data_IF_190221975928
#
_entry.id   IF_190221975928
#
_cell.length_a   1.000
_cell.length_b   1.000
_cell.length_c   1.000
_cell.angle_alpha   90.00
_cell.angle_beta   90.00
_cell.angle_gamma   90.00
#
_symmetry.space_group_name_H-M   'P 1'
#
loop_
_entity.id
_entity.type
_entity.pdbx_description
1 polymer ?
#
# COMPACT_ATOMS: atom_id res chain seq x y z
N UNK A 1 -34.05 -4.46 -55.98
CA UNK A 1 -33.35 -5.42 -54.88
C UNK A 1 -33.72 -5.43 -53.47
N UNK A 2 -34.74 -6.38 -53.65
CA UNK A 2 -34.97 -7.21 -52.75
C UNK A 2 -34.31 -7.84 -51.26
N UNK A 3 -34.55 -7.84 -50.00
CA UNK A 3 -35.97 -8.53 -49.77
C UNK A 3 -34.96 -9.37 -48.60
N UNK A 4 -35.62 -9.81 -47.58
CA UNK A 4 -35.52 -10.84 -46.85
C UNK A 4 -35.31 -10.44 -45.80
N UNK A 5 -36.09 -10.44 -44.33
CA UNK A 5 -37.39 -11.20 -44.10
C UNK A 5 -37.03 -12.44 -43.21
N UNK A 6 -36.61 -13.43 -42.06
CA UNK A 6 -37.60 -13.09 -40.84
C UNK A 6 -37.30 -14.01 -39.92
N UNK A 7 -37.16 -13.58 -38.43
CA UNK A 7 -37.99 -13.53 -37.40
C UNK A 7 -38.32 -15.78 -36.67
N UNK A 8 -39.06 -15.28 -35.70
CA UNK A 8 -39.88 -16.52 -35.20
C UNK A 8 -39.11 -17.33 -34.35
N UNK A 9 -39.28 -17.82 -33.07
CA UNK A 9 -40.25 -17.63 -32.42
C UNK A 9 -39.98 -18.34 -30.31
N UNK A 10 -41.48 -17.53 -29.88
CA UNK A 10 -41.53 -18.29 -28.38
C UNK A 10 -42.57 -19.38 -28.53
N UNK A 11 -42.41 -20.02 -27.46
CA UNK A 11 -43.19 -20.91 -26.57
C UNK A 11 -42.72 -20.97 -25.23
N UNK A 12 -43.23 -20.71 -23.92
CA UNK A 12 -44.98 -21.39 -23.49
C UNK A 12 -45.15 -22.82 -22.92
N UNK A 13 -45.41 -22.70 -21.71
CA UNK A 13 -46.04 -23.77 -20.82
C UNK A 13 -45.14 -24.98 -20.78
N UNK A 14 -45.63 -25.55 -19.21
CA UNK A 14 -46.68 -25.81 -18.45
C UNK A 14 -46.24 -26.32 -16.91
N UNK A 15 -46.14 -26.01 -16.13
CA UNK A 15 -47.51 -26.12 -15.53
C UNK A 15 -47.91 -27.44 -14.06
N UNK A 16 -47.83 -27.68 -13.17
CA UNK A 16 -48.78 -28.08 -12.13
C UNK A 16 -48.14 -30.15 -11.55
N UNK A 17 -47.69 -30.03 -9.97
CA UNK A 17 -48.48 -30.56 -9.12
C UNK A 17 -47.95 -30.70 -7.98
N UNK A 18 -48.89 -30.04 -6.57
CA UNK A 18 -48.91 -30.43 -5.27
C UNK A 18 -49.26 -32.16 -4.96
N UNK A 19 -48.52 -32.83 -3.96
CA UNK A 19 -49.50 -33.53 -3.19
C UNK A 19 -48.76 -33.01 -1.68
N UNK A 20 -50.25 -33.38 -0.89
CA UNK A 20 -50.13 -33.11 0.62
C UNK A 20 -50.38 -34.99 1.34
N UNK A 21 -50.45 -34.47 2.12
CA UNK A 21 -51.01 -35.89 3.03
C UNK A 21 -49.53 -36.12 4.07
N UNK A 22 -49.89 -35.99 5.67
CA UNK A 22 -50.90 -35.90 6.38
C UNK A 22 -51.05 -37.44 6.97
N UNK A 23 -51.16 -37.49 8.77
CA UNK A 23 -51.68 -38.12 9.62
C UNK A 23 -50.56 -39.50 9.82
N UNK A 24 -50.62 -40.29 11.22
CA UNK A 24 -51.27 -39.99 12.16
C UNK A 24 -50.92 -40.58 13.42
N UNK A 25 -51.21 -40.30 14.51
CA UNK A 25 -50.92 -40.90 16.17
C UNK A 25 -51.54 -42.49 16.44
N UNK A 26 -50.45 -42.83 17.00
CA UNK A 26 -51.53 -43.67 17.09
C UNK A 26 -50.63 -44.47 18.90
N UNK A 27 -51.20 -44.14 19.77
CA UNK A 27 -51.37 -44.64 21.16
C UNK A 27 -51.96 -45.89 21.55
N UNK A 28 -51.21 -47.29 22.32
CA UNK A 28 -51.79 -48.30 22.99
C UNK A 28 -50.38 -48.34 24.28
N UNK A 29 -51.53 -49.05 25.15
CA UNK A 29 -51.18 -49.05 27.26
C UNK A 29 -51.33 -50.66 27.26
N UNK A 30 -50.51 -50.99 28.10
CA UNK A 30 -50.45 -52.22 28.92
C UNK A 30 -49.51 -52.22 29.66
N UNK A 31 -49.73 -51.79 31.42
CA UNK A 31 -50.08 -52.34 32.53
C UNK A 31 -49.53 -53.24 32.79
N UNK A 32 -48.85 -52.89 34.39
CA UNK A 32 -48.60 -53.89 35.75
C UNK A 32 -46.75 -53.87 36.04
N UNK A 33 -46.28 -53.71 37.34
CA UNK A 33 -46.47 -53.18 38.34
C UNK A 33 -45.23 -53.39 39.52
N UNK A 34 -45.46 -52.66 40.42
CA UNK A 34 -44.63 -52.80 41.99
C UNK A 34 -42.98 -51.86 42.24
N UNK A 35 -43.59 -51.17 42.96
CA UNK A 35 -42.52 -50.84 44.03
C UNK A 35 -41.31 -51.16 44.28
N UNK A 36 -40.14 -50.15 44.19
CA UNK A 36 -39.70 -49.90 45.58
C UNK A 36 -38.39 -48.53 45.27
N UNK A 37 -38.40 -47.95 46.34
CA UNK A 37 -37.26 -47.08 46.79
C UNK A 37 -36.32 -46.21 45.74
N UNK A 38 -37.11 -44.75 45.87
CA UNK A 38 -35.82 -43.59 46.53
C UNK A 38 -34.66 -44.11 45.86
N UNK A 39 -34.23 -42.66 45.07
CA UNK A 39 -32.97 -41.90 45.31
C UNK A 39 -34.00 -40.18 44.47
N UNK A 40 -33.88 -39.26 44.82
CA UNK A 40 -33.76 -37.94 44.28
C UNK A 40 -32.57 -37.32 43.99
N UNK A 41 -31.77 -37.78 42.88
CA UNK A 41 -30.64 -37.03 42.04
C UNK A 41 -31.77 -35.71 42.02
N UNK A 42 -31.23 -34.60 42.42
CA UNK A 42 -31.45 -33.26 42.23
C UNK A 42 -30.54 -32.82 41.23
N UNK A 43 -30.64 -33.19 40.16
CA UNK A 43 -29.76 -32.15 38.85
C UNK A 43 -29.69 -31.11 39.17
N UNK A 44 -28.82 -30.66 39.76
CA UNK A 44 -28.19 -29.46 39.67
C UNK A 44 -28.02 -28.93 38.60
N UNK A 45 -28.39 -28.32 37.61
CA UNK A 45 -28.17 -27.60 36.22
C UNK A 45 -27.16 -26.24 37.25
N UNK A 46 -25.69 -27.02 36.86
CA UNK A 46 -24.44 -26.14 36.88
C UNK A 46 -24.38 -24.99 35.71
N UNK A 47 -25.36 -24.19 35.45
CA UNK A 47 -24.90 -23.23 34.65
C UNK A 47 -23.68 -22.62 35.10
N UNK A 48 -22.69 -23.61 34.54
CA UNK A 48 -21.57 -22.63 34.13
C UNK A 48 -21.46 -21.77 33.17
N UNK A 49 -21.18 -20.62 34.03
CA UNK A 49 -21.14 -19.44 33.33
C UNK A 49 -19.65 -19.61 32.35
N UNK A 50 -19.88 -20.12 31.42
CA UNK A 50 -18.71 -19.99 30.53
C UNK A 50 -18.24 -18.15 30.00
N UNK A 51 -17.78 -17.68 31.55
CA UNK A 51 -17.28 -16.59 31.61
C UNK A 51 -16.08 -16.68 31.00
N UNK A 52 -15.66 -16.32 29.38
CA UNK A 52 -15.15 -16.03 28.64
C UNK A 52 -13.53 -16.92 28.39
N UNK A 53 -13.57 -17.36 27.92
CA UNK A 53 -11.90 -17.96 27.00
C UNK A 53 -12.08 -16.62 25.89
N UNK A 54 -11.32 -15.55 26.54
CA UNK A 54 -11.11 -14.32 25.41
C UNK A 54 -9.58 -15.12 24.84
N UNK A 55 -9.12 -15.59 23.91
CA UNK A 55 -8.26 -16.18 23.59
C UNK A 55 -6.69 -14.92 24.10
N UNK A 56 -6.11 -15.07 24.44
CA UNK A 56 -5.10 -14.19 24.54
C UNK A 56 -4.60 -14.21 23.39
N UNK A 57 -4.79 -13.29 22.19
CA UNK A 57 -4.07 -13.23 20.59
C UNK A 57 -3.35 -11.77 20.68
N UNK A 58 -3.37 -10.93 21.53
CA UNK A 58 -2.30 -9.78 21.55
C UNK A 58 -1.24 -9.96 21.77
N UNK A 59 -0.47 -10.89 22.88
CA UNK A 59 0.87 -10.81 23.43
C UNK A 59 2.02 -11.33 22.35
N UNK A 60 1.67 -11.64 21.51
CA UNK A 60 2.84 -12.45 19.93
C UNK A 60 2.24 -11.53 18.66
N UNK A 61 1.83 -10.68 18.77
CA UNK A 61 1.76 -9.81 17.41
C UNK A 61 2.89 -9.51 17.30
N UNK A 62 3.60 -10.30 15.92
CA UNK A 62 4.77 -9.10 15.37
C UNK A 62 4.57 -8.34 15.10
N UNK A 63 5.99 -7.57 15.82
CA UNK A 63 5.80 -5.83 15.71
C UNK A 63 6.65 -5.97 14.10
N UNK A 64 5.98 -5.43 13.14
CA UNK A 64 6.67 -5.46 11.58
C UNK A 64 7.71 -4.68 11.71
N UNK A 65 7.71 -3.48 12.24
CA UNK A 65 8.84 -2.04 12.47
C UNK A 65 10.28 -3.06 13.32
N UNK A 66 10.12 -4.22 14.34
CA UNK A 66 11.09 -4.49 14.62
C UNK A 66 11.81 -5.65 13.67
N UNK A 67 10.80 -5.60 12.59
CA UNK A 67 11.53 -6.90 11.31
C UNK A 67 12.27 -5.73 9.89
N UNK A 68 12.10 -4.42 10.12
CA UNK A 68 12.30 -3.90 9.39
C UNK A 68 14.13 -3.82 8.93
N UNK A 69 14.37 -4.08 7.75
CA UNK A 69 15.91 -4.06 7.89
C UNK A 69 16.42 -3.04 7.15
N UNK A 70 17.32 -2.07 7.22
CA UNK A 70 18.09 -1.09 6.48
C UNK A 70 18.84 -1.10 5.55
N UNK A 71 19.24 -2.28 6.07
CA UNK A 71 20.66 -3.12 4.72
C UNK A 71 19.49 -3.65 3.76
N UNK A 72 18.31 -4.44 3.95
CA UNK A 72 17.58 -5.08 3.05
C UNK A 72 17.16 -3.56 1.91
N UNK A 73 16.85 -2.94 2.77
CA UNK A 73 16.67 -1.62 1.39
C UNK A 73 17.58 -0.98 1.27
N UNK A 74 18.81 -1.19 1.87
CA UNK A 74 19.68 -0.42 0.71
C UNK A 74 20.23 -1.22 -0.65
N UNK A 75 20.40 -3.04 -0.27
CA UNK A 75 20.30 -3.84 -1.73
C UNK A 75 19.69 -3.21 -2.55
N UNK A 76 18.08 -3.46 -2.20
CA UNK A 76 17.31 -2.67 -2.93
C UNK A 76 17.57 -1.78 -3.70
N UNK A 77 18.15 -0.59 -3.38
CA UNK A 77 18.28 0.64 -4.09
C UNK A 77 20.12 0.35 -4.88
N UNK A 78 20.80 -0.43 -4.24
CA UNK A 78 22.28 -0.98 -5.30
C UNK A 78 21.70 -1.58 -6.14
N UNK A 79 20.50 -2.60 -6.00
CA UNK A 79 20.46 -3.40 -7.63
C UNK A 79 19.61 -2.72 -8.18
N UNK A 80 18.83 -1.58 -8.30
CA UNK A 80 18.05 -0.28 -8.76
C UNK A 80 18.86 0.50 -9.51
N UNK A 81 20.22 0.96 -8.71
CA UNK A 81 21.51 1.88 -9.52
C UNK A 81 22.28 1.11 -10.25
N UNK A 82 22.42 -0.68 -10.25
CA UNK A 82 23.23 -1.11 -11.08
C UNK A 82 22.52 -1.23 -12.45
N UNK A 83 21.35 -1.15 -12.25
CA UNK A 83 20.81 -1.21 -13.61
C UNK A 83 21.35 0.07 -14.65
N UNK A 84 21.23 1.30 -13.73
CA UNK A 84 21.72 2.30 -14.52
C UNK A 84 20.92 3.68 -14.04
N UNK A 85 20.84 4.75 -15.05
CA UNK A 85 19.93 6.10 -14.67
C UNK A 85 18.64 5.54 -15.85
N UNK A 86 17.79 5.32 -14.67
CA UNK A 86 16.25 5.17 -14.82
C UNK A 86 15.23 6.17 -15.73
N UNK A 87 15.53 6.95 -16.46
CA UNK A 87 14.74 8.24 -16.71
C UNK A 87 13.30 6.87 -17.86
N UNK A 88 11.93 8.08 -17.82
CA UNK A 88 11.27 7.20 -18.73
C UNK A 88 11.41 6.65 -19.85
N UNK A 89 10.31 5.51 -19.86
CA UNK A 89 10.90 5.00 -21.15
C UNK A 89 12.51 4.07 -21.70
N UNK A 90 12.95 4.26 -20.81
CA UNK A 90 14.33 3.13 -20.63
C UNK A 90 14.56 2.04 -20.09
N UNK A 91 15.56 1.21 -21.23
CA UNK A 91 15.67 -0.10 -20.84
C UNK A 91 15.93 -0.58 -19.26
N UNK A 92 16.22 0.38 -18.65
CA UNK A 92 17.00 0.61 -17.08
C UNK A 92 15.50 0.96 -16.50
N UNK A 93 14.63 1.40 -16.60
CA UNK A 93 13.49 1.98 -16.04
C UNK A 93 12.35 0.01 -15.84
N UNK A 94 12.41 -0.03 -17.30
CA UNK A 94 11.62 -1.59 -17.42
C UNK A 94 13.00 -2.47 -16.74
N UNK A 95 13.95 -2.66 -16.20
CA UNK A 95 14.66 -3.74 -15.81
C UNK A 95 14.39 -4.05 -14.34
N UNK A 96 14.34 -2.32 -13.90
CA UNK A 96 13.28 -2.23 -12.64
C UNK A 96 12.25 -2.81 -11.98
N UNK A 97 11.36 -2.09 -12.95
CA UNK A 97 9.62 -2.48 -13.26
C UNK A 97 9.94 -4.12 -12.97
N UNK A 98 10.99 -5.30 -13.75
CA UNK A 98 10.68 -6.05 -13.82
C UNK A 98 11.19 -6.51 -12.47
N UNK A 99 12.05 -6.04 -11.74
CA UNK A 99 12.62 -6.56 -10.50
C UNK A 99 11.53 -5.91 -9.15
N UNK A 100 11.28 -4.62 -9.36
CA UNK A 100 10.24 -4.47 -8.22
C UNK A 100 8.54 -5.33 -8.20
N UNK A 101 8.49 -5.78 -9.35
CA UNK A 101 7.58 -7.27 -9.63
C UNK A 101 7.85 -8.46 -8.91
N UNK A 102 9.28 -8.65 -9.26
CA UNK A 102 9.42 -10.02 -8.40
C UNK A 102 9.66 -10.17 -7.36
N UNK A 103 10.19 -8.69 -6.68
CA UNK A 103 10.04 -8.61 -5.23
C UNK A 103 9.06 -8.65 -4.64
N UNK A 104 7.99 -7.76 -5.37
CA UNK A 104 6.59 -7.58 -4.80
C UNK A 104 6.02 -9.16 -4.55
N UNK A 105 5.83 -9.46 -5.96
CA UNK A 105 4.99 -11.12 -5.56
C UNK A 105 5.59 -12.34 -5.07
N UNK A 106 6.78 -11.69 -4.82
CA UNK A 106 7.76 -13.27 -3.97
C UNK A 106 7.31 -13.22 -2.59
N UNK A 107 6.49 -11.30 -2.33
CA UNK A 107 6.33 -11.35 -0.77
C UNK A 107 4.50 -11.71 -0.13
N UNK A 108 4.17 -12.04 -1.82
CA UNK A 108 2.88 -12.36 -2.09
C UNK A 108 1.72 -10.96 -2.64
N UNK A 109 2.28 -9.75 -2.78
CA UNK A 109 1.70 -8.48 -3.69
C UNK A 109 1.15 -8.77 -5.49
N UNK A 110 0.11 -8.47 -5.55
CA UNK A 110 -0.17 -9.21 -7.08
C UNK A 110 -0.11 -7.06 -7.43
N UNK A 111 0.57 -7.07 -8.28
CA UNK A 111 1.47 -6.18 -8.88
C UNK A 111 0.36 -5.80 -10.32
N UNK A 112 -0.20 -4.59 -10.24
CA UNK A 112 -0.60 -4.28 -11.64
C UNK A 112 0.67 -2.85 -12.35
N UNK A 113 0.55 -3.01 -13.82
CA UNK A 113 1.20 -2.05 -14.42
C UNK A 113 -0.23 -0.61 -15.36
N UNK A 114 0.17 0.23 -14.40
CA UNK A 114 -1.23 1.35 -14.66
C UNK A 114 0.22 2.11 -15.86
N UNK A 115 0.04 1.88 -17.22
CA UNK A 115 0.77 2.23 -18.49
C UNK A 115 -0.81 3.22 -19.03
N UNK A 116 0.33 4.67 -19.27
CA UNK A 116 -0.17 5.91 -20.37
C UNK A 116 1.02 5.94 -20.89
N UNK A 117 0.24 7.36 -21.32
CA UNK A 117 1.46 8.58 -22.54
C UNK A 117 0.96 10.01 -22.39
N UNK A 118 1.82 10.74 -22.54
CA UNK A 118 1.85 11.75 -21.94
C UNK A 118 2.82 12.83 -22.53
N UNK A 119 2.77 13.97 -23.27
CA UNK A 119 3.66 14.65 -23.66
C UNK A 119 4.29 15.42 -23.00
N UNK A 120 5.44 15.74 -23.45
CA UNK A 120 6.90 15.79 -22.26
C UNK A 120 7.79 17.50 -23.41
N UNK A 121 8.04 18.09 -23.04
CA UNK A 121 9.71 18.83 -23.85
C UNK A 121 10.38 17.84 -24.96
N UNK A 122 10.59 16.75 -24.40
CA UNK A 122 11.07 15.54 -25.63
C UNK A 122 9.88 14.79 -25.57
N UNK A 123 8.80 15.65 -26.24
CA UNK A 123 7.79 14.74 -27.00
C UNK A 123 7.26 13.69 -26.19
N UNK A 124 6.24 12.74 -26.87
CA UNK A 124 5.40 12.18 -26.23
C UNK A 124 6.44 10.91 -25.51
N UNK A 125 5.85 10.85 -24.29
CA UNK A 125 6.78 9.27 -23.86
C UNK A 125 6.08 8.52 -23.53
N UNK A 126 6.06 7.33 -23.10
CA UNK A 126 5.36 6.79 -22.40
C UNK A 126 6.01 6.01 -20.91
N UNK A 127 5.18 6.44 -19.68
CA UNK A 127 5.04 6.11 -18.18
C UNK A 127 4.08 4.76 -17.96
N UNK A 128 4.82 3.93 -16.53
CA UNK A 128 4.37 2.76 -15.94
C UNK A 128 4.30 3.25 -14.36
N UNK A 129 3.41 3.22 -13.87
CA UNK A 129 3.25 3.29 -12.58
C UNK A 129 3.17 1.62 -12.03
N UNK A 130 3.55 0.97 -10.90
CA UNK A 130 3.26 -0.21 -10.34
C UNK A 130 2.19 0.10 -9.14
N UNK A 131 1.44 -1.02 -9.19
CA UNK A 131 0.38 -0.73 -8.50
C UNK A 131 0.10 -1.99 -7.77
N UNK A 132 0.62 -2.20 -6.32
CA UNK A 132 0.40 -3.46 -5.55
C UNK A 132 -0.31 -3.05 -4.63
N UNK A 133 -1.15 -4.78 -4.66
CA UNK A 133 -2.05 -4.67 -3.53
C UNK A 133 -1.76 -5.95 -3.20
N UNK A 134 -2.51 -6.52 -1.89
CA UNK A 134 -2.53 -7.17 -0.85
C UNK A 134 -3.87 -8.37 -0.85
N UNK A 135 -4.07 -9.45 -1.33
CA UNK A 135 -5.06 -10.11 -1.55
C UNK A 135 -5.77 -9.90 -2.54
N UNK A 136 -7.05 -10.94 -2.88
CA UNK A 136 -7.96 -10.53 -4.15
C UNK A 136 -9.20 -10.02 -3.12
N UNK A 137 -9.32 -8.40 -3.99
CA UNK A 137 -10.79 -7.76 -3.10
C UNK A 137 -10.93 -7.26 -2.21
N UNK A 138 -10.08 -6.94 -1.32
CA UNK A 138 -9.89 -5.83 -0.15
C UNK A 138 -9.70 -4.03 -0.83
N UNK A 139 -10.91 -3.72 -0.59
CA UNK A 139 -10.33 -2.12 -0.98
C UNK A 139 -9.45 -1.66 0.08
N UNK A 140 -8.34 -1.19 -0.34
CA UNK A 140 -7.16 -0.96 0.51
C UNK A 140 -7.59 0.58 0.78
N UNK A 141 -7.11 0.85 2.05
CA UNK A 141 -7.80 2.35 2.64
C UNK A 141 -6.74 3.46 2.74
N UNK A 142 -5.03 2.99 2.56
CA UNK A 142 -3.98 3.78 2.67
C UNK A 142 -2.99 3.74 1.45
N UNK A 143 -2.52 4.47 1.40
CA UNK A 143 -1.58 4.61 -0.04
C UNK A 143 -0.40 4.89 0.35
N UNK A 144 1.11 3.84 0.23
CA UNK A 144 2.35 4.03 0.42
C UNK A 144 3.20 4.16 -0.88
N UNK A 145 3.59 5.45 -0.98
CA UNK A 145 3.76 6.12 -1.86
C UNK A 145 5.49 6.02 -2.36
N UNK A 146 6.39 5.98 -3.58
CA UNK A 146 7.52 6.86 -3.56
C UNK A 146 7.57 6.96 -5.34
N UNK A 147 8.50 7.64 -5.93
CA UNK A 147 8.94 7.39 -7.05
C UNK A 147 10.31 6.86 -7.90
N UNK A 148 10.04 6.02 -8.58
CA UNK A 148 11.31 4.79 -9.19
C UNK A 148 11.81 5.36 -10.40
N UNK A 149 11.29 6.28 -11.37
CA UNK A 149 12.64 6.91 -12.13
C UNK A 149 13.81 7.74 -11.78
N UNK A 150 14.09 8.37 -12.55
CA UNK A 150 15.20 9.13 -12.42
C UNK A 150 15.12 10.47 -13.28
N UNK A 151 16.01 11.93 -13.02
CA UNK A 151 16.15 12.85 -13.87
C UNK A 151 16.98 12.55 -14.98
N UNK A 152 16.32 12.70 -16.04
CA UNK A 152 16.84 13.33 -17.41
C UNK A 152 18.19 14.41 -17.57
N UNK A 153 19.28 13.91 -17.77
CA UNK A 153 20.14 14.74 -17.69
C UNK A 153 20.91 15.15 -19.36
N UNK A 154 20.50 15.64 -20.40
CA UNK A 154 21.95 15.89 -21.54
C UNK A 154 23.17 15.55 -20.99
N UNK A 155 23.77 15.92 -20.12
CA UNK A 155 25.74 16.09 -20.04
C UNK A 155 26.32 15.11 -18.73
N UNK A 156 25.05 14.90 -18.08
CA UNK A 156 25.30 14.26 -16.59
C UNK A 156 24.77 12.76 -16.39
N UNK A 157 25.39 11.75 -16.36
CA UNK A 157 25.13 10.46 -15.99
C UNK A 157 24.64 10.36 -14.06
N UNK A 158 23.16 10.25 -14.38
CA UNK A 158 22.45 10.48 -12.77
C UNK A 158 21.62 9.40 -12.29
N UNK A 159 21.80 9.04 -11.36
CA UNK A 159 21.77 7.37 -11.18
C UNK A 159 20.50 7.09 -10.12
N UNK A 160 20.24 8.81 -9.36
CA UNK A 160 19.03 8.50 -8.59
C UNK A 160 19.52 7.54 -7.08
N UNK A 161 20.48 7.59 -6.55
CA UNK A 161 20.80 6.84 -5.35
C UNK A 161 19.66 7.45 -4.09
N UNK A 162 19.53 8.43 -3.95
CA UNK A 162 18.84 8.93 -2.93
C UNK A 162 17.89 9.41 -3.39
N UNK A 163 17.37 9.77 -4.73
CA UNK A 163 16.59 10.69 -5.37
C UNK A 163 15.80 9.55 -6.51
N UNK A 164 14.61 9.31 -5.73
CA UNK A 164 13.59 7.74 -6.24
C UNK A 164 14.51 6.53 -5.84
N UNK A 165 15.48 6.38 -5.96
CA UNK A 165 16.04 5.16 -5.13
C UNK A 165 15.65 4.47 -3.99
N UNK A 166 16.43 5.44 -2.63
CA UNK A 166 16.47 5.08 -1.39
C UNK A 166 14.80 5.23 -0.94
N UNK A 167 13.50 5.86 -1.46
CA UNK A 167 12.51 5.28 -1.21
C UNK A 167 11.55 4.33 -1.97
N UNK A 168 12.15 4.13 -2.92
CA UNK A 168 11.63 2.80 -3.32
C UNK A 168 12.27 1.66 -3.10
N UNK A 169 13.10 1.71 -2.46
CA UNK A 169 14.20 0.94 -1.53
C UNK A 169 13.44 0.66 -0.37
N UNK A 170 12.77 1.93 0.57
CA UNK A 170 12.00 1.58 1.68
C UNK A 170 11.08 1.30 1.89
N UNK A 171 10.42 1.17 0.51
CA UNK A 171 8.70 1.05 0.06
C UNK A 171 8.95 -0.72 0.44
N UNK A 172 9.52 -1.07 -0.78
CA UNK A 172 9.47 -2.45 -1.17
C UNK A 172 10.31 -3.41 -0.27
N UNK A 173 11.03 -2.84 1.06
CA UNK A 173 11.04 -3.31 2.23
C UNK A 173 9.91 -3.65 3.46
N UNK A 174 9.20 -2.39 3.29
CA UNK A 174 7.78 -2.31 3.67
C UNK A 174 6.95 -2.88 3.45
N UNK A 175 6.89 -3.49 2.30
CA UNK A 175 6.23 -4.54 1.70
C UNK A 175 6.27 -5.87 2.02
N UNK A 176 7.93 -6.37 2.22
CA UNK A 176 8.41 -7.57 2.66
C UNK A 176 7.73 -7.38 4.27
N UNK A 177 7.90 -6.74 5.01
CA UNK A 177 7.38 -6.62 6.48
C UNK A 177 6.01 -6.62 7.00
N UNK A 178 5.34 -5.92 5.90
CA UNK A 178 3.85 -5.85 6.08
C UNK A 178 2.87 -7.60 5.69
N UNK A 179 3.96 -8.08 4.55
CA UNK A 179 3.48 -9.43 4.43
C UNK A 179 3.30 -10.15 5.41
N UNK A 180 3.86 -10.74 6.35
CA UNK A 180 3.66 -11.45 7.47
C UNK A 180 2.33 -10.97 7.87
N UNK A 181 1.54 -9.89 8.14
CA UNK A 181 0.41 -9.33 8.51
C UNK A 181 -0.67 -9.12 7.89
N UNK A 182 -1.38 -10.06 7.10
CA UNK A 182 -1.93 -9.92 5.75
C UNK A 182 -3.52 -9.17 6.42
N UNK A 183 -4.31 -9.10 7.57
CA UNK A 183 -5.18 -7.99 7.94
C UNK A 183 -4.83 -6.18 7.84
N UNK A 184 -3.26 -6.19 8.25
CA UNK A 184 -2.79 -4.75 7.65
C UNK A 184 -2.59 -4.76 6.16
N UNK A 185 -1.76 -5.62 5.76
CA UNK A 185 -1.16 -5.84 3.84
C UNK A 185 -2.23 -4.94 3.19
N UNK A 186 -3.48 -5.55 3.32
CA UNK A 186 -4.71 -5.64 2.30
C UNK A 186 -5.24 -4.16 2.76
N UNK A 187 -5.18 -3.56 3.51
CA UNK A 187 -5.07 -2.18 4.15
C UNK A 187 -4.67 -1.26 3.08
N UNK A 188 -3.22 -1.68 2.77
CA UNK A 188 -2.38 -0.88 2.27
C UNK A 188 -2.36 -1.01 0.43
N UNK A 189 -2.19 0.28 -0.68
CA UNK A 189 -1.83 -0.32 -1.51
C UNK A 189 -0.41 0.77 -2.19
N UNK A 190 0.67 -0.11 -2.37
CA UNK A 190 1.77 0.49 -2.52
C UNK A 190 1.98 0.91 -4.37
N UNK A 191 2.37 2.12 -4.43
CA UNK A 191 2.25 2.88 -5.73
C UNK A 191 3.16 3.03 -5.86
N UNK A 192 4.18 2.53 -6.67
CA UNK A 192 5.31 3.29 -7.60
C UNK A 192 5.91 4.27 -8.84
N UNK A 193 5.32 5.43 -8.55
CA UNK A 193 5.21 6.16 -9.93
C UNK A 193 6.36 6.08 -10.39
N UNK A 194 5.83 6.57 -12.10
CA UNK A 194 6.85 6.43 -13.20
C UNK A 194 6.90 8.55 -13.54
N UNK A 195 7.69 8.86 -13.54
CA UNK A 195 7.95 10.29 -14.26
C UNK A 195 7.47 11.22 -13.15
N UNK A 196 8.40 10.99 -12.11
CA UNK A 196 7.53 12.15 -11.04
C UNK A 196 8.81 13.12 -11.42
N UNK A 197 9.78 12.85 -11.75
CA UNK A 197 10.77 14.05 -12.14
C UNK A 197 10.19 14.81 -13.57
N UNK A 198 10.78 16.24 -13.21
CA UNK A 198 10.67 16.83 -14.72
C UNK A 198 11.86 17.03 -15.44
N UNK A 199 11.34 16.97 -17.06
CA UNK A 199 12.66 17.08 -17.72
C UNK A 199 12.90 18.60 -17.73
N UNK A 200 12.34 19.31 -17.74
CA UNK A 200 13.10 21.36 -17.56
C UNK A 200 13.16 21.35 -16.33
N UNK A 201 12.11 21.55 -15.31
CA UNK A 201 11.32 22.13 -14.70
C UNK A 201 9.97 22.05 -13.95
N UNK A 202 9.43 21.61 -12.52
CA UNK A 202 8.44 21.19 -12.32
C UNK A 202 7.02 22.19 -12.26
N UNK A 203 6.36 22.06 -13.06
CA UNK A 203 5.42 22.78 -13.34
C UNK A 203 3.60 22.10 -13.40
N UNK A 204 2.68 22.72 -13.56
CA UNK A 204 1.33 21.82 -13.79
C UNK A 204 1.61 20.61 -15.18
N UNK A 205 2.59 20.60 -16.14
CA UNK A 205 2.25 19.93 -17.01
C UNK A 205 4.39 19.24 -16.92
N UNK A 206 4.47 19.46 -16.29
CA UNK A 206 5.74 19.29 -16.23
C UNK A 206 6.82 18.38 -15.08
N UNK A 207 6.93 17.17 -14.90
CA UNK A 207 6.67 16.77 -13.98
C UNK A 207 5.27 15.56 -13.08
N UNK A 208 5.29 14.96 -12.09
CA UNK A 208 4.58 14.53 -11.28
C UNK A 208 3.44 13.39 -12.66
N UNK A 209 3.71 13.03 -13.74
CA UNK A 209 3.61 12.13 -14.72
C UNK A 209 2.58 11.60 -14.21
N UNK A 210 3.12 9.98 -13.39
CA UNK A 210 3.11 9.27 -12.92
C UNK A 210 1.97 9.81 -11.78
N UNK A 211 1.98 10.37 -10.74
CA UNK A 211 0.81 10.63 -9.61
C UNK A 211 -0.58 11.63 -9.95
N UNK A 212 0.01 11.97 -10.95
CA UNK A 212 -1.55 13.13 -11.89
C UNK A 212 -2.09 11.88 -12.36
N UNK A 213 -1.49 11.27 -13.26
CA UNK A 213 -2.18 10.60 -14.05
C UNK A 213 -2.94 9.48 -13.03
N UNK A 214 -2.41 9.24 -11.87
CA UNK A 214 -3.09 7.96 -10.75
C UNK A 214 -4.15 8.82 -10.30
N UNK A 215 -4.11 9.81 -10.08
CA UNK A 215 -4.72 10.70 -9.10
C UNK A 215 -5.87 11.04 -10.27
N UNK A 216 -5.92 11.48 -11.00
CA UNK A 216 -6.56 11.72 -11.97
C UNK A 216 -7.78 10.20 -12.33
N UNK A 217 -7.25 9.16 -12.72
CA UNK A 217 -8.20 7.93 -12.17
C UNK A 217 -8.80 7.96 -11.19
N UNK A 218 -8.33 8.12 -10.04
CA UNK A 218 -9.02 7.75 -8.61
C UNK A 218 -9.93 8.65 -8.80
N UNK A 219 -10.27 9.96 -9.26
CA UNK A 219 -10.99 10.86 -9.19
C UNK A 219 -12.12 10.68 -9.99
N UNK A 220 -11.77 10.32 -11.26
CA UNK A 220 -12.81 9.48 -12.45
C UNK A 220 -13.89 8.45 -11.96
N UNK A 221 -12.74 7.87 -10.97
CA UNK A 221 -13.64 6.68 -10.34
C UNK A 221 -14.56 6.87 -9.34
N UNK A 222 -14.23 7.68 -8.68
CA UNK A 222 -15.04 8.44 -7.15
C UNK A 222 -14.57 7.49 -6.27
N UNK A 223 -13.36 7.26 -6.49
CA UNK A 223 -12.56 6.29 -5.41
C UNK A 223 -11.41 7.00 -4.62
N UNK A 224 -10.97 8.18 -4.41
CA UNK A 224 -10.61 9.24 -3.45
C UNK A 224 -10.91 9.16 -2.30
N UNK A 225 -12.18 8.86 -2.10
CA UNK A 225 -12.89 9.07 -0.86
C UNK A 225 -12.62 6.99 0.12
N UNK A 226 -11.96 6.65 -0.75
CA UNK A 226 -11.45 5.03 0.02
C UNK A 226 -10.62 5.04 0.52
N UNK A 227 -9.50 6.23 0.36
CA UNK A 227 -8.32 6.50 1.56
C UNK A 227 -8.72 7.28 1.92
N UNK A 228 -7.93 6.97 3.39
CA UNK A 228 -8.34 7.85 4.43
C UNK A 228 -7.20 8.53 4.58
N UNK A 229 -6.17 8.47 4.09
CA UNK A 229 -4.72 9.10 3.77
C UNK A 229 -3.18 8.39 2.67
N UNK A 230 -2.30 9.00 2.95
CA UNK A 230 -1.12 7.76 2.51
C UNK A 230 0.10 8.49 2.91
N UNK A 231 1.03 7.65 2.77
CA UNK A 231 2.86 8.07 2.75
C UNK A 231 3.15 8.22 1.50
N UNK A 232 3.49 9.07 0.99
CA UNK A 232 4.58 9.43 -0.06
C UNK A 232 6.46 9.11 0.62
N UNK A 233 6.97 8.58 0.11
CA UNK A 233 8.59 8.63 0.38
C UNK A 233 9.69 9.22 -0.36
N UNK A 234 10.39 10.30 -0.11
CA UNK A 234 11.18 10.94 -0.86
C UNK A 234 12.10 11.21 -0.54
N UNK A 235 13.76 10.36 -1.08
CA UNK A 235 15.19 11.27 -0.61
C UNK A 235 15.36 10.57 0.45
N UNK A 236 14.99 9.66 0.87
CA UNK A 236 14.71 9.39 2.83
C UNK A 236 16.15 8.64 2.77
N UNK A 237 17.37 8.88 2.02
CA UNK A 237 18.50 7.21 2.28
C UNK A 237 19.76 8.32 3.20
N UNK A 238 19.87 9.55 2.92
CA UNK A 238 21.16 10.47 3.33
C UNK A 238 21.79 10.07 4.39
N UNK A 239 23.02 10.26 4.50
CA UNK A 239 24.00 9.55 5.88
C UNK A 239 23.80 10.21 7.13
N UNK A 240 23.05 11.88 6.87
CA UNK A 240 23.54 12.92 7.44
C UNK A 240 21.29 13.28 7.70
N UNK A 241 20.73 11.97 7.57
CA UNK A 241 18.92 12.22 7.73
C UNK A 241 18.53 13.28 8.53
N UNK A 242 18.24 14.20 8.36
CA UNK A 242 17.06 14.75 8.50
C UNK A 242 15.36 14.38 7.78
N UNK A 243 14.67 13.89 8.32
CA UNK A 243 13.49 13.50 7.38
C UNK A 243 12.66 14.66 7.80
N UNK A 244 12.12 15.71 6.77
CA UNK A 244 11.20 16.76 6.94
C UNK A 244 9.92 16.66 6.35
N UNK A 245 8.80 17.53 6.96
CA UNK A 245 7.63 17.47 6.82
C UNK A 245 6.83 18.62 6.28
N UNK A 246 6.94 18.56 5.21
CA UNK A 246 6.24 19.86 4.01
C UNK A 246 4.98 20.75 4.71
N UNK A 247 5.09 22.14 4.69
CA UNK A 247 3.69 23.12 5.36
C UNK A 247 2.59 22.50 5.43
N UNK A 248 2.05 21.76 3.84
CA UNK A 248 1.00 21.07 3.30
C UNK A 248 0.54 19.98 3.70
N UNK A 249 1.36 19.62 4.74
CA UNK A 249 1.34 17.88 5.44
C UNK A 249 0.28 17.92 6.21
N UNK A 250 -0.55 17.12 6.20
CA UNK A 250 -2.10 16.36 6.96
C UNK A 250 -1.90 16.31 8.41
N UNK A 251 -2.54 17.37 9.38
CA UNK A 251 -2.10 17.83 10.51
C UNK A 251 -1.59 16.26 11.61
N UNK A 252 -2.70 15.44 11.27
CA UNK A 252 -3.24 14.25 11.93
C UNK A 252 -2.43 13.43 11.53
N UNK A 253 -1.50 12.92 10.31
CA UNK A 253 -0.78 12.53 9.62
C UNK A 253 0.58 12.68 10.86
N UNK A 254 0.86 14.32 10.26
CA UNK A 254 2.61 14.26 11.02
C UNK A 254 2.42 13.99 12.35
N UNK A 255 1.40 14.73 13.10
CA UNK A 255 1.16 13.96 14.43
C UNK A 255 1.42 12.77 14.77
N UNK A 256 0.73 12.10 14.10
CA UNK A 256 1.12 10.32 14.57
C UNK A 256 2.38 9.60 14.21
N UNK A 257 2.76 10.31 13.00
CA UNK A 257 4.44 9.98 12.41
C UNK A 257 5.46 10.59 13.71
N UNK A 258 5.39 11.58 14.24
CA UNK A 258 5.83 12.92 15.36
C UNK A 258 5.98 11.43 16.88
N UNK A 259 4.85 11.10 16.56
CA UNK A 259 4.52 10.29 18.04
C UNK A 259 4.74 8.74 18.10
N UNK A 260 5.06 8.05 16.60
CA UNK A 260 5.75 6.92 16.22
C UNK A 260 7.31 7.12 16.14
N UNK A 261 7.63 8.06 15.77
CA UNK A 261 9.11 8.54 15.97
C UNK A 261 9.80 8.97 17.19
N UNK A 262 8.78 9.17 18.47
CA UNK A 262 8.94 9.37 19.70
C UNK A 262 8.61 8.32 20.54
N UNK A 263 8.14 7.15 20.08
CA UNK A 263 7.68 5.78 20.80
C UNK A 263 8.99 5.43 20.21
N UNK A 264 9.66 5.39 19.53
CA UNK A 264 10.94 4.82 18.99
C UNK A 264 12.02 5.30 19.11
N UNK A 265 12.47 6.36 20.30
CA UNK A 265 13.43 7.25 20.28
C UNK A 265 14.31 8.19 19.18
N UNK A 266 13.51 7.81 17.89
CA UNK A 266 13.83 8.51 16.72
C UNK A 266 13.69 10.03 16.50
N UNK A 267 13.07 10.61 17.44
CA UNK A 267 11.96 12.13 17.00
C UNK A 267 13.00 12.68 16.63
N UNK A 268 14.43 12.90 16.46
CA UNK A 268 15.71 13.92 16.61
C UNK A 268 15.78 13.90 14.99
N UNK A 269 15.71 12.93 14.28
CA UNK A 269 15.73 12.44 12.87
C UNK A 269 14.32 13.09 11.78
N UNK A 270 13.84 13.79 12.60
CA UNK A 270 12.43 13.94 12.22
C UNK A 270 11.96 15.74 12.54
N UNK A 271 11.16 16.79 11.27
CA UNK A 271 11.42 17.73 11.85
C UNK A 271 10.18 18.48 10.64
N UNK A 272 9.52 19.60 11.12
CA UNK A 272 8.68 20.35 10.10
C UNK A 272 9.77 20.86 8.84
N UNK A 273 9.39 20.75 7.85
CA UNK A 273 10.04 22.39 6.84
C UNK A 273 9.16 23.15 6.66
N UNK A 274 10.67 24.75 6.33
CA UNK A 274 10.27 25.83 6.33
C UNK A 274 9.57 26.31 5.23
N UNK A 275 9.32 25.47 4.18
CA UNK A 275 9.06 25.95 2.66
C UNK A 275 8.18 24.99 1.88
N UNK A 276 7.14 25.03 0.84
CA UNK A 276 6.64 23.93 0.27
C UNK A 276 7.50 23.26 -0.91
N UNK A 277 7.07 22.45 -0.81
CA UNK A 277 7.46 21.15 -1.83
C UNK A 277 6.35 20.20 -2.58
N UNK A 278 6.60 20.76 -3.90
CA UNK A 278 5.70 20.03 -4.76
C UNK A 278 6.29 19.02 -5.23
N UNK A 279 5.46 17.35 -4.74
CA UNK A 279 5.86 16.50 -4.93
C UNK A 279 4.94 15.50 -5.43
N UNK A 280 4.90 14.09 -5.59
CA UNK A 280 3.40 13.11 -5.81
C UNK A 280 2.63 12.95 -4.94
N UNK A 281 2.45 13.57 -3.71
CA UNK A 281 1.62 13.30 -2.67
C UNK A 281 0.91 14.57 -3.29
N UNK A 282 0.86 15.66 -3.68
CA UNK A 282 0.70 17.04 -4.56
C UNK A 282 -1.09 16.49 -5.16
N UNK A 283 -1.05 16.13 -6.10
CA UNK A 283 -2.00 15.49 -7.47
C UNK A 283 -2.95 14.37 -5.74
N UNK A 284 -2.65 13.93 -5.13
CA UNK A 284 -3.06 13.24 -4.36
C UNK A 284 -4.27 13.66 -3.45
N UNK A 285 -3.07 15.11 -2.68
CA UNK A 285 -4.18 16.19 -2.06
C UNK A 285 -5.05 16.98 -2.41
N UNK A 286 -4.87 17.14 -3.73
CA UNK A 286 -6.07 17.71 -4.63
C UNK A 286 -7.31 17.09 -4.97
N UNK A 287 -7.09 15.58 -5.10
CA UNK A 287 -8.50 14.89 -5.17
C UNK A 287 -8.72 14.71 -3.68
N UNK A 288 -8.24 15.24 -2.92
CA UNK A 288 -9.10 14.63 -1.73
C UNK A 288 -8.34 13.98 -0.20
N UNK A 289 -7.32 13.29 -0.67
CA UNK A 289 -6.78 12.38 -0.14
C UNK A 289 -5.37 12.45 0.81
N UNK A 290 -6.09 12.73 2.16
CA UNK A 290 -4.60 13.15 2.84
C UNK A 290 -3.19 12.56 2.84
N UNK A 291 -2.12 13.06 2.02
CA UNK A 291 -1.00 12.01 1.91
C UNK A 291 0.05 12.98 2.68
N UNK A 292 0.84 12.76 3.64
CA UNK A 292 2.17 13.27 4.11
C UNK A 292 3.02 12.92 3.09
N UNK A 293 4.35 13.75 3.01
CA UNK A 293 5.47 13.24 1.99
C UNK A 293 6.44 13.47 3.25
N UNK A 294 7.91 12.50 3.67
CA UNK A 294 8.35 12.33 4.25
C UNK A 294 9.82 12.15 3.59
N UNK A 295 10.44 13.65 3.22
CA UNK A 295 11.52 14.00 2.72
C UNK A 295 12.52 14.82 3.40
N UNK A 296 13.72 14.31 2.95
CA UNK A 296 15.16 14.94 3.27
C UNK A 296 15.76 16.01 2.50
N UNK A 297 15.24 16.77 1.75
CA UNK A 297 15.21 17.98 0.95
C UNK A 297 16.51 18.38 0.85
N UNK A 298 16.75 18.92 2.03
CA UNK A 298 18.27 19.70 2.23
C UNK A 298 19.75 18.44 1.76
N UNK A 299 19.78 18.07 0.65
CA UNK A 299 20.77 17.29 0.51
C UNK A 299 21.22 17.76 -0.45
N UNK A 300 23.09 17.97 -0.04
CA UNK A 300 23.90 18.80 -1.44
C UNK A 300 24.18 17.82 -2.70
N UNK A 301 24.04 16.43 -2.72
CA UNK A 301 24.03 15.66 -4.23
C UNK A 301 22.96 15.61 -5.04
N UNK A 302 21.47 15.89 -4.65
CA UNK A 302 20.87 16.33 -5.31
C UNK A 302 20.58 17.21 -6.53
N UNK A 303 19.68 16.88 -7.77
CA UNK A 303 20.07 16.86 -9.27
C UNK A 303 21.48 16.80 -9.31
N UNK A 304 22.30 16.27 -8.62
CA UNK A 304 24.12 16.09 -9.61
C UNK A 304 24.38 14.55 -10.15
N UNK A 305 25.19 13.93 -10.61
CA UNK A 305 26.32 13.13 -10.37
C UNK A 305 26.48 12.41 -9.33
N UNK A 306 26.45 13.04 -8.27
CA UNK A 306 27.11 12.92 -6.73
C UNK A 306 25.94 11.84 -5.98
N UNK A 307 24.73 11.63 -6.20
CA UNK A 307 23.54 11.44 -5.59
C UNK A 307 24.11 9.74 -6.47
N UNK A 308 24.56 8.85 -5.59
CA UNK A 308 25.25 7.81 -5.14
C UNK A 308 25.29 7.11 -4.38
N UNK A 309 25.08 5.22 -4.23
CA UNK A 309 24.79 4.59 -3.12
C UNK A 309 25.77 4.98 -1.73
N UNK A 310 27.11 5.51 -1.95
CA UNK A 310 28.09 5.79 -0.82
C UNK A 310 27.64 6.83 -0.34
N UNK A 311 26.17 7.99 -0.69
CA UNK A 311 25.81 8.73 -0.02
C UNK A 311 25.03 7.90 1.27
N UNK A 312 23.99 6.94 0.69
CA UNK A 312 23.28 6.33 1.57
C UNK A 312 23.86 5.47 2.83
N UNK A 313 22.92 5.84 4.00
CA UNK A 313 23.45 4.87 5.03
C UNK A 313 22.16 3.79 5.23
N UNK A 314 22.58 2.32 5.89
CA UNK A 314 21.48 1.42 5.82
C UNK A 314 21.06 2.21 7.13
N UNK A 315 21.59 2.63 7.84
CA UNK A 315 20.74 3.06 9.49
C UNK A 315 19.58 4.08 9.09
N UNK A 316 20.18 5.24 7.95
CA UNK A 316 18.98 5.97 7.79
C UNK A 316 17.72 5.93 6.99
N UNK A 317 17.98 5.32 6.17
CA UNK A 317 16.87 4.13 5.66
C UNK A 317 16.18 3.56 6.43
N UNK A 318 16.81 2.45 7.48
CA UNK A 318 15.83 1.84 8.72
C UNK A 318 15.54 2.66 9.67
N UNK A 319 15.78 3.91 10.09
CA UNK A 319 15.13 5.29 10.89
C UNK A 319 13.60 5.19 10.32
N UNK A 320 13.89 5.92 9.05
CA UNK A 320 12.76 6.37 8.03
C UNK A 320 11.47 4.97 8.09
N UNK A 321 12.34 4.11 7.62
CA UNK A 321 11.03 2.61 7.61
C UNK A 321 10.37 2.16 8.54
N UNK A 322 11.95 2.15 9.85
CA UNK A 322 10.73 1.58 11.22
C UNK A 322 9.99 2.67 11.71
N UNK A 323 9.85 3.80 11.50
CA UNK A 323 9.02 4.88 11.73
C UNK A 323 7.71 4.72 10.87
N UNK A 324 7.84 4.64 9.49
CA UNK A 324 6.51 4.56 8.84
C UNK A 324 6.20 3.34 9.38
N UNK A 325 7.10 1.86 9.51
CA UNK A 325 6.14 0.90 9.79
C UNK A 325 5.55 0.97 10.51
N UNK A 326 6.19 1.24 11.79
CA UNK A 326 5.63 1.56 13.25
C UNK A 326 3.83 2.09 13.17
N UNK A 327 3.76 3.51 12.59
CA UNK A 327 2.76 4.53 12.41
C UNK A 327 1.83 3.68 10.97
N UNK A 328 2.22 2.72 10.36
CA UNK A 328 1.28 2.03 10.10
C UNK A 328 0.75 0.93 10.32
N UNK A 329 1.67 0.55 11.57
CA UNK A 329 0.54 -1.12 11.88
C UNK A 329 0.21 -0.45 13.31
N UNK A 330 0.34 0.41 13.81
CA UNK A 330 -0.47 1.46 15.56
C UNK A 330 -1.51 2.41 14.94
N UNK A 331 -1.78 2.85 14.00
CA UNK A 331 -2.13 4.17 13.59
C UNK A 331 -3.13 3.77 12.01
N UNK A 332 -2.43 4.18 11.58
CA UNK A 332 -3.27 4.08 9.76
C UNK A 332 -4.11 3.06 9.33
N UNK A 333 -3.09 1.22 9.37
CA UNK A 333 -3.97 0.11 9.05
C UNK A 333 -4.76 -0.17 10.28
N UNK A 334 -4.96 0.11 11.60
CA UNK A 334 -6.03 0.12 12.72
C UNK A 334 -7.40 0.02 12.22
#
# INVERSE_FOLDING_TARGET
>A
MERNEAALRSNIMATMICNASSAHSGCLRTKRSRVAAGIWIAFAFLVACDRANSPASDANQEKIWEQFSGEKALAHVQTMVNFGPRPPASEAIEKTRTYLTHQLESFGWKVERQSFADETSRGKIQFVNLIATFANGSAPTFLVCSHYDTKTFDTARFVGANDGGSSTGVLLELARVLAPRPELARKAELVFFDGEEAYEAFTETDGLYGSRFFAKQLAAQDKAKQFRGGILFDMVGDRSLTITLPPDSPVEIARDIFASADALNLRKHFTYFDRDIMDDHTPLNEIGIPTIDLIDFDYPPWHTPGDTVDKLSAESLRITGVVAAHYLATRALK
#
